data_IF_763942798730
#
_entry.id   IF_763942798730
#
_cell.length_a   1.000
_cell.length_b   1.000
_cell.length_c   1.000
_cell.angle_alpha   90.00
_cell.angle_beta   90.00
_cell.angle_gamma   90.00
#
_symmetry.space_group_name_H-M   'P 1'
#
loop_
_entity.id
_entity.type
_entity.pdbx_description
1 polymer ?
#
# COMPACT_ATOMS: atom_id res chain seq x y z
N UNK A 1 11.61 -28.90 23.86
CA UNK A 1 9.99 -28.67 24.41
C UNK A 1 9.88 -27.51 22.78
N UNK A 2 8.77 -27.67 22.30
CA UNK A 2 8.25 -27.35 20.91
C UNK A 2 7.35 -26.00 21.46
N UNK A 3 6.79 -25.23 20.64
CA UNK A 3 5.62 -23.94 20.68
C UNK A 3 5.85 -22.86 21.64
N UNK A 4 6.16 -21.82 21.47
CA UNK A 4 5.20 -20.31 21.86
C UNK A 4 5.76 -19.44 20.57
N UNK A 5 4.35 -19.38 19.93
CA UNK A 5 3.95 -18.27 19.33
C UNK A 5 2.96 -17.30 19.83
N UNK A 6 3.03 -16.21 20.27
CA UNK A 6 1.99 -15.39 20.93
C UNK A 6 2.75 -14.18 20.68
N UNK A 7 1.92 -13.34 19.94
CA UNK A 7 2.39 -11.71 19.02
C UNK A 7 0.48 -11.30 19.33
N UNK A 8 0.23 -10.43 20.43
CA UNK A 8 0.78 -8.98 20.55
C UNK A 8 0.72 -8.65 21.64
N UNK A 9 1.08 -7.49 21.59
CA UNK A 9 0.57 -5.91 21.96
C UNK A 9 0.83 -4.96 21.25
N UNK A 10 0.30 -4.27 20.74
CA UNK A 10 0.29 -2.92 20.11
C UNK A 10 0.04 -1.76 21.22
N UNK A 11 1.39 -1.07 21.49
CA UNK A 11 1.01 0.33 22.62
C UNK A 11 2.70 0.85 22.93
N UNK A 12 3.14 1.73 22.34
CA UNK A 12 3.68 2.93 23.60
C UNK A 12 5.10 2.40 24.56
N UNK A 13 6.08 2.73 23.37
CA UNK A 13 7.38 2.94 24.09
C UNK A 13 8.23 2.83 23.21
N UNK A 14 9.39 3.13 22.60
CA UNK A 14 10.44 3.20 21.92
C UNK A 14 11.08 1.09 21.51
N UNK A 15 10.26 0.22 22.21
CA UNK A 15 10.95 -1.24 21.98
C UNK A 15 10.59 -1.64 20.80
N UNK A 16 11.29 -1.47 19.76
CA UNK A 16 11.47 -2.49 18.50
C UNK A 16 11.63 -3.95 18.98
N UNK A 17 10.94 -4.97 18.52
CA UNK A 17 10.94 -6.39 18.37
C UNK A 17 12.51 -6.48 17.04
N UNK A 18 13.21 -7.33 17.56
CA UNK A 18 14.18 -7.98 17.17
C UNK A 18 14.52 -9.62 16.57
N UNK A 19 15.19 -9.48 15.64
CA UNK A 19 14.91 -11.24 15.09
C UNK A 19 16.58 -11.32 15.35
N UNK A 20 17.32 -12.47 16.32
CA UNK A 20 18.25 -12.90 16.12
C UNK A 20 18.61 -14.06 15.10
N UNK A 21 19.46 -14.43 14.12
CA UNK A 21 19.56 -14.74 12.92
C UNK A 21 21.00 -15.93 13.53
N UNK A 22 21.74 -16.82 13.23
CA UNK A 22 22.46 -17.33 12.92
C UNK A 22 23.32 -16.60 11.56
N UNK A 23 24.31 -17.09 11.50
CA UNK A 23 25.37 -16.25 10.73
C UNK A 23 25.02 -16.82 9.13
N UNK A 24 24.44 -18.37 8.82
CA UNK A 24 23.95 -18.98 8.00
C UNK A 24 22.18 -18.72 7.54
N UNK A 25 21.75 -17.56 8.22
CA UNK A 25 20.74 -16.88 7.81
C UNK A 25 19.49 -17.31 8.92
N UNK A 26 19.49 -18.49 9.25
CA UNK A 26 18.59 -19.10 9.84
C UNK A 26 18.17 -18.42 11.23
N UNK A 27 16.79 -18.61 11.13
CA UNK A 27 16.41 -17.71 12.49
C UNK A 27 16.31 -18.35 13.94
N UNK A 28 16.85 -17.65 14.83
CA UNK A 28 17.07 -18.71 16.31
C UNK A 28 16.08 -18.27 17.10
N UNK A 29 15.76 -16.81 17.16
CA UNK A 29 14.71 -16.15 18.37
C UNK A 29 14.26 -14.86 18.06
N UNK A 30 13.00 -14.60 18.04
CA UNK A 30 12.48 -12.91 18.22
C UNK A 30 12.79 -12.64 19.87
N UNK A 31 13.05 -11.09 19.76
CA UNK A 31 12.93 -10.52 21.01
C UNK A 31 12.52 -9.41 20.85
N UNK A 32 11.52 -9.25 22.31
CA UNK A 32 10.92 -8.18 22.38
C UNK A 32 11.23 -6.87 22.21
N UNK A 33 12.54 -6.57 22.77
CA UNK A 33 13.14 -5.63 22.05
C UNK A 33 14.74 -5.87 22.41
N UNK A 34 15.84 -4.82 22.39
CA UNK A 34 17.28 -5.26 22.23
C UNK A 34 18.03 -4.58 24.36
N UNK A 35 16.90 -4.68 24.80
CA UNK A 35 17.37 -4.94 25.92
C UNK A 35 17.61 -5.94 26.80
N UNK A 36 16.27 -6.40 26.32
CA UNK A 36 16.19 -8.15 26.99
C UNK A 36 17.21 -8.88 26.20
N UNK A 37 17.21 -9.14 24.71
CA UNK A 37 18.31 -9.80 24.26
C UNK A 37 19.79 -9.90 24.95
N UNK A 38 20.25 -7.92 25.14
CA UNK A 38 21.21 -7.89 25.51
C UNK A 38 21.95 -8.67 26.77
N UNK A 39 20.28 -7.94 27.36
CA UNK A 39 20.47 -8.87 29.11
C UNK A 39 20.38 -10.22 29.40
N UNK A 40 19.99 -11.12 28.20
CA UNK A 40 19.96 -12.24 28.51
C UNK A 40 21.29 -13.31 27.75
N UNK A 41 21.79 -12.09 26.80
CA UNK A 41 22.62 -13.08 25.96
C UNK A 41 24.04 -12.52 26.62
N UNK A 42 24.20 -11.52 27.48
CA UNK A 42 25.32 -10.67 28.02
C UNK A 42 25.93 -9.82 26.81
N UNK A 43 25.03 -9.68 25.99
CA UNK A 43 25.46 -8.49 25.02
C UNK A 43 25.47 -7.34 24.58
N UNK A 44 25.91 -6.14 24.61
CA UNK A 44 25.87 -4.85 24.47
C UNK A 44 24.92 -4.13 23.76
N UNK A 45 24.07 -3.30 23.96
CA UNK A 45 22.62 -2.94 23.15
C UNK A 45 23.30 -2.29 22.59
N UNK A 46 24.24 -1.57 22.36
CA UNK A 46 24.22 -0.47 21.33
C UNK A 46 25.38 -1.33 20.04
N UNK A 47 25.86 -2.69 20.32
CA UNK A 47 26.24 -3.61 19.44
C UNK A 47 25.30 -4.60 18.56
N UNK A 48 24.22 -4.78 19.26
CA UNK A 48 22.73 -5.03 18.17
C UNK A 48 22.76 -4.11 17.52
N UNK A 49 21.98 -3.02 18.13
CA UNK A 49 21.15 -1.94 17.47
C UNK A 49 22.35 -1.55 16.12
N UNK A 50 23.82 -1.31 16.47
CA UNK A 50 24.40 -1.46 15.02
C UNK A 50 24.90 -1.90 14.10
N UNK A 51 24.37 -3.52 14.59
CA UNK A 51 23.65 -4.45 13.67
C UNK A 51 22.45 -4.56 12.64
N UNK A 52 21.49 -3.96 13.58
CA UNK A 52 20.02 -4.18 13.38
C UNK A 52 20.13 -2.79 12.00
N UNK A 53 21.07 -1.94 12.02
CA UNK A 53 21.38 -0.59 10.98
C UNK A 53 22.49 -0.43 10.27
N UNK A 54 22.82 -1.99 10.25
CA UNK A 54 23.80 -2.78 9.30
C UNK A 54 25.21 -2.21 9.38
N UNK A 55 25.37 -1.38 10.39
CA UNK A 55 27.00 -1.16 10.72
C UNK A 55 27.98 -2.02 11.37
N UNK A 56 26.98 -2.87 11.71
CA UNK A 56 28.22 -4.13 11.96
C UNK A 56 27.32 -5.32 11.34
N UNK A 57 28.24 -6.46 10.84
CA UNK A 57 28.01 -7.63 10.64
C UNK A 57 27.40 -8.23 11.56
N UNK A 58 27.98 -8.47 12.87
CA UNK A 58 27.48 -9.26 13.62
C UNK A 58 27.99 -8.58 15.34
N UNK A 59 26.99 -9.58 16.34
CA UNK A 59 27.14 -8.99 17.41
C UNK A 59 27.06 -10.47 18.02
N UNK A 60 27.75 -10.93 19.11
CA UNK A 60 27.92 -11.60 19.84
C UNK A 60 28.12 -13.34 18.96
N UNK A 61 28.12 -13.19 18.05
CA UNK A 61 28.17 -14.27 16.81
C UNK A 61 27.01 -14.36 15.65
N UNK A 62 25.89 -13.91 16.41
CA UNK A 62 25.13 -13.71 15.73
C UNK A 62 24.21 -12.27 14.59
N UNK A 63 23.91 -12.86 13.33
CA UNK A 63 22.99 -11.13 12.94
C UNK A 63 21.55 -10.86 13.15
N UNK A 64 21.54 -9.75 13.38
CA UNK A 64 20.28 -9.43 14.02
C UNK A 64 19.73 -7.54 13.55
N UNK A 65 18.49 -7.65 13.15
CA UNK A 65 17.58 -6.82 12.77
C UNK A 65 16.29 -6.48 13.26
N UNK A 66 15.73 -5.87 12.76
CA UNK A 66 14.61 -5.09 13.61
C UNK A 66 13.27 -6.52 12.85
N UNK A 67 12.46 -6.88 13.36
CA UNK A 67 11.17 -7.78 13.16
C UNK A 67 10.49 -7.17 11.42
N UNK A 68 10.59 -5.82 12.13
CA UNK A 68 9.90 -5.22 10.81
C UNK A 68 10.12 -5.72 9.56
N UNK A 69 11.70 -5.33 9.53
CA UNK A 69 12.38 -5.83 8.28
C UNK A 69 12.58 -6.99 7.94
N UNK A 70 12.11 -8.48 8.91
CA UNK A 70 12.49 -9.46 9.12
C UNK A 70 11.46 -10.38 7.89
N UNK A 71 11.46 -11.13 6.83
CA UNK A 71 11.42 -11.35 6.01
C UNK A 71 10.97 -13.23 6.39
N UNK A 72 9.72 -13.58 6.57
CA UNK A 72 9.75 -14.42 6.78
C UNK A 72 10.10 -15.89 5.67
N UNK A 73 10.57 -16.83 5.75
CA UNK A 73 11.09 -18.21 4.10
C UNK A 73 9.05 -18.60 4.28
N UNK A 74 8.64 -18.83 3.70
CA UNK A 74 7.45 -19.01 3.10
C UNK A 74 7.76 -20.28 2.35
N UNK A 75 7.66 -21.41 2.82
CA UNK A 75 7.60 -22.87 1.57
C UNK A 75 7.00 -22.80 0.40
N UNK A 76 5.98 -22.15 0.66
CA UNK A 76 5.05 -22.17 -0.64
C UNK A 76 5.44 -20.80 -1.25
N UNK A 77 6.73 -19.91 -0.88
CA UNK A 77 6.84 -18.47 -1.91
C UNK A 77 7.62 -19.44 -3.13
N UNK A 78 7.12 -19.34 -4.13
CA UNK A 78 7.60 -19.65 -5.32
C UNK A 78 8.72 -18.39 -5.76
N UNK A 79 9.38 -18.71 -6.64
CA UNK A 79 10.70 -17.75 -6.93
C UNK A 79 11.00 -18.03 -8.15
N UNK A 80 10.92 -16.63 -9.67
CA UNK A 80 10.75 -17.31 -10.73
C UNK A 80 11.96 -15.53 -11.32
N UNK A 81 12.67 -16.37 -12.26
CA UNK A 81 13.82 -15.22 -12.98
C UNK A 81 13.37 -14.50 -14.06
N UNK A 82 13.58 -13.37 -14.14
CA UNK A 82 12.85 -12.56 -14.77
C UNK A 82 13.90 -11.59 -15.42
N UNK A 83 13.88 -11.18 -16.98
CA UNK A 83 14.99 -10.03 -17.23
C UNK A 83 13.78 -9.10 -17.89
N UNK A 84 13.78 -7.46 -17.35
CA UNK A 84 12.77 -6.98 -17.34
C UNK A 84 13.86 -4.97 -17.59
N UNK A 85 13.64 -4.65 -18.79
CA UNK A 85 14.60 -3.68 -19.13
C UNK A 85 15.80 -3.82 -19.14
N UNK A 86 16.48 -5.24 -19.38
CA UNK A 86 18.05 -5.28 -19.48
C UNK A 86 18.30 -6.03 -18.09
N UNK A 87 17.65 -6.13 -17.14
CA UNK A 87 17.85 -6.38 -15.87
C UNK A 87 17.65 -7.70 -15.17
N UNK A 88 18.34 -8.33 -14.79
CA UNK A 88 18.17 -10.00 -14.05
C UNK A 88 17.82 -9.56 -12.81
N UNK A 89 16.69 -10.29 -12.33
CA UNK A 89 16.50 -10.72 -10.71
C UNK A 89 15.27 -11.91 -11.06
N UNK A 90 14.72 -11.94 -9.41
CA UNK A 90 13.97 -13.23 -8.91
C UNK A 90 13.11 -12.51 -8.72
N UNK A 91 12.12 -12.75 -9.11
CA UNK A 91 10.39 -12.35 -8.55
C UNK A 91 10.14 -13.48 -7.92
N UNK A 92 9.30 -12.91 -5.90
CA UNK A 92 8.65 -14.02 -5.67
C UNK A 92 7.18 -13.87 -6.06
N UNK A 93 6.53 -14.89 -5.82
CA UNK A 93 4.84 -15.16 -5.72
C UNK A 93 4.11 -14.15 -4.76
N UNK A 94 5.35 -13.87 -3.53
CA UNK A 94 4.41 -13.01 -2.26
C UNK A 94 4.58 -11.34 -2.56
N UNK A 95 5.12 -11.34 -3.81
CA UNK A 95 5.37 -9.95 -3.89
C UNK A 95 6.99 -9.25 -3.81
N UNK A 96 7.87 -10.45 -3.44
CA UNK A 96 8.94 -9.56 -2.90
C UNK A 96 10.31 -9.81 -4.42
N UNK A 97 11.26 -8.79 -4.15
CA UNK A 97 12.09 -9.10 -5.00
C UNK A 97 13.40 -9.69 -4.67
N UNK A 98 14.16 -10.16 -5.09
CA UNK A 98 15.24 -10.70 -5.28
C UNK A 98 16.75 -10.57 -5.76
N UNK A 99 17.64 -9.53 -5.58
CA UNK A 99 18.54 -8.76 -6.00
C UNK A 99 19.84 -10.26 -6.60
N UNK A 100 20.12 -9.58 -7.78
CA UNK A 100 21.89 -10.59 -8.17
C UNK A 100 23.06 -10.92 -7.01
N UNK A 101 22.91 -10.07 -5.74
CA UNK A 101 23.69 -9.67 -4.49
C UNK A 101 22.74 -10.69 -3.56
N UNK A 102 21.41 -11.72 -4.04
CA UNK A 102 20.89 -12.48 -2.52
C UNK A 102 19.75 -11.43 -2.15
N UNK A 103 20.27 -10.17 -2.28
CA UNK A 103 19.82 -9.38 -1.07
C UNK A 103 18.35 -9.39 -1.77
N UNK A 104 16.71 -9.51 -0.62
CA UNK A 104 15.76 -9.70 -0.95
C UNK A 104 14.99 -7.67 -0.36
N UNK A 105 14.02 -7.41 -1.32
CA UNK A 105 13.34 -6.14 -1.02
C UNK A 105 11.72 -6.36 -1.47
N UNK A 106 11.17 -5.60 -0.83
CA UNK A 106 9.99 -5.53 -1.16
C UNK A 106 9.15 -4.35 -2.07
N UNK A 107 10.67 -3.17 -2.66
CA UNK A 107 10.28 -2.15 -3.33
C UNK A 107 10.45 -0.71 -2.23
N UNK A 108 9.81 0.41 -2.42
CA UNK A 108 9.24 1.43 -1.71
C UNK A 108 8.50 1.93 -2.19
N UNK A 109 7.27 2.35 -1.40
CA UNK A 109 5.98 2.90 -1.25
C UNK A 109 5.97 4.31 -2.02
N UNK A 110 5.54 4.07 -3.46
CA UNK A 110 5.02 5.32 -4.26
C UNK A 110 3.66 5.90 -4.90
N UNK A 111 3.17 6.61 -4.19
CA UNK A 111 1.58 6.89 -4.66
C UNK A 111 0.68 5.59 -4.57
N UNK A 112 1.08 5.14 -3.05
CA UNK A 112 0.23 3.69 -3.07
C UNK A 112 0.58 2.37 -3.28
N UNK A 113 1.36 2.67 -4.25
CA UNK A 113 2.39 1.15 -4.50
C UNK A 113 3.73 1.33 -4.71
N UNK A 114 3.78 -0.17 -4.45
CA UNK A 114 5.52 -0.29 -4.36
C UNK A 114 6.04 -0.33 -5.53
N UNK A 115 7.31 0.23 -5.89
CA UNK A 115 8.37 0.22 -6.53
C UNK A 115 9.42 -0.45 -6.63
N UNK A 116 10.01 -0.91 -7.72
CA UNK A 116 11.59 -1.12 -7.51
C UNK A 116 12.08 -0.95 -8.67
N UNK A 117 13.25 0.22 -8.66
CA UNK A 117 13.68 0.64 -9.91
C UNK A 117 12.97 1.48 -11.00
N UNK A 118 12.22 2.05 -10.30
CA UNK A 118 11.36 3.03 -10.81
C UNK A 118 9.97 2.25 -11.76
N UNK A 119 10.21 0.68 -11.60
CA UNK A 119 8.98 -0.07 -11.86
C UNK A 119 7.82 -0.61 -11.22
N UNK A 120 6.48 -0.83 -11.44
CA UNK A 120 5.75 -1.45 -10.34
C UNK A 120 5.34 -2.86 -9.84
N UNK A 121 5.93 -2.96 -8.31
CA UNK A 121 6.00 -4.62 -8.01
C UNK A 121 4.71 -5.18 -8.76
N UNK A 122 3.55 -5.29 -8.89
CA UNK A 122 2.35 -5.65 -9.01
C UNK A 122 2.62 -6.29 -10.19
N UNK A 123 3.12 -5.54 -11.33
CA UNK A 123 3.31 -5.12 -12.72
C UNK A 123 4.67 -6.39 -12.97
N UNK A 124 5.48 -6.28 -12.08
CA UNK A 124 6.68 -7.80 -12.31
C UNK A 124 6.23 -9.00 -11.86
N UNK A 125 5.48 -9.19 -10.49
CA UNK A 125 4.97 -10.65 -10.19
C UNK A 125 3.67 -10.85 -11.09
N UNK A 126 2.93 -9.74 -12.02
CA UNK A 126 2.00 -10.36 -12.83
C UNK A 126 2.91 -10.82 -14.38
N UNK A 127 3.97 -9.98 -14.69
CA UNK A 127 4.56 -10.79 -15.53
C UNK A 127 5.26 -12.16 -15.53
N UNK A 128 5.47 -12.60 -13.84
CA UNK A 128 5.99 -13.85 -14.03
C UNK A 128 5.37 -14.88 -13.54
N UNK A 129 4.08 -14.31 -12.83
CA UNK A 129 3.00 -15.58 -12.20
C UNK A 129 1.84 -15.40 -12.84
N UNK A 130 1.43 -14.52 -13.31
CA UNK A 130 0.40 -14.08 -13.88
C UNK A 130 -0.04 -14.70 -15.33
N UNK A 131 -1.01 -15.82 -16.24
CA UNK A 131 -0.91 -15.49 -17.59
C UNK A 131 -1.53 -14.36 -18.50
N UNK A 132 -1.15 -13.82 -19.48
CA UNK A 132 -1.37 -12.91 -19.79
C UNK A 132 -2.20 -13.13 -20.98
N UNK A 133 -3.38 -12.37 -21.12
CA UNK A 133 -4.05 -12.51 -21.75
C UNK A 133 -4.37 -11.56 -23.15
N UNK A 134 -4.56 -12.00 -24.36
CA UNK A 134 -4.13 -10.52 -25.74
C UNK A 134 -5.38 -9.79 -25.13
N UNK A 135 -4.75 -8.42 -25.34
CA UNK A 135 -5.78 -7.32 -25.19
C UNK A 135 -5.82 -6.76 -23.48
N UNK A 136 -5.30 -7.65 -22.48
CA UNK A 136 -5.14 -7.31 -21.25
C UNK A 136 -3.96 -6.36 -20.65
N UNK A 137 -3.99 -5.32 -20.94
CA UNK A 137 -2.58 -4.56 -20.83
C UNK A 137 -2.59 -4.38 -19.45
N UNK A 138 -2.94 -3.70 -18.16
CA UNK A 138 -3.62 -3.65 -17.10
C UNK A 138 -3.28 -4.81 -15.90
N UNK A 139 -2.71 -4.64 -14.81
CA UNK A 139 -2.68 -5.27 -13.84
C UNK A 139 -3.81 -5.01 -13.01
N UNK A 140 -4.94 -5.53 -12.17
CA UNK A 140 -5.84 -5.14 -11.27
C UNK A 140 -5.59 -6.02 -9.90
N UNK A 141 -5.70 -5.41 -8.58
CA UNK A 141 -5.70 -6.21 -7.30
C UNK A 141 -7.02 -6.66 -7.24
N UNK A 142 -7.11 -7.85 -7.03
CA UNK A 142 -8.61 -8.21 -6.66
C UNK A 142 -9.63 -7.75 -5.76
N UNK A 143 -8.23 -7.33 -4.57
CA UNK A 143 -9.26 -6.87 -2.96
C UNK A 143 -9.17 -5.79 -2.92
N UNK A 144 -8.38 -5.12 -4.28
CA UNK A 144 -8.64 -3.52 -4.17
C UNK A 144 -7.35 -3.19 -3.70
N UNK A 145 -6.46 -3.80 -2.88
CA UNK A 145 -5.44 -3.40 -1.83
C UNK A 145 -4.56 -3.01 -2.57
N UNK A 146 -3.52 -2.06 -3.32
CA UNK A 146 -2.23 -1.60 -4.16
C UNK A 146 -0.91 -2.00 -3.38
N UNK A 147 -1.09 -2.36 -1.79
CA UNK A 147 0.15 -3.06 -1.33
C UNK A 147 -0.06 -4.76 -1.31
N UNK A 148 -1.23 -5.07 -1.27
CA UNK A 148 -1.45 -6.98 -1.26
C UNK A 148 -0.24 -7.11 -2.99
N UNK A 149 0.40 -7.44 -3.07
CA UNK A 149 0.96 -7.39 -4.43
C UNK A 149 1.72 -9.24 -4.55
N UNK A 150 0.58 -10.38 -3.45
CA UNK A 150 1.02 -11.48 -3.72
C UNK A 150 0.31 -11.78 -5.33
N UNK A 151 0.71 -12.88 -5.93
CA UNK A 151 0.38 -13.30 -7.35
C UNK A 151 -1.57 -13.61 -7.20
N UNK A 152 -1.53 -14.24 -6.55
CA UNK A 152 -2.97 -15.16 -5.88
C UNK A 152 -3.99 -13.60 -6.03
N UNK A 153 -3.27 -12.51 -6.13
CA UNK A 153 -4.22 -10.88 -5.91
C UNK A 153 -4.05 -10.33 -6.87
N UNK A 154 -3.38 -10.96 -7.96
CA UNK A 154 -3.23 -10.01 -9.32
C UNK A 154 -3.52 -10.67 -10.17
N UNK A 155 -4.59 -10.22 -11.45
CA UNK A 155 -4.91 -10.37 -12.59
C UNK A 155 -4.97 -9.42 -13.70
N UNK A 156 -4.55 -10.32 -14.56
CA UNK A 156 -4.29 -9.13 -16.05
C UNK A 156 -5.67 -8.72 -16.98
N UNK A 157 -6.26 -7.56 -16.67
CA UNK A 157 -7.29 -7.08 -16.98
C UNK A 157 -7.36 -5.72 -18.04
N UNK A 158 -8.57 -5.59 -19.16
CA UNK A 158 -8.44 -4.46 -19.80
C UNK A 158 -8.59 -3.06 -18.49
N UNK A 159 -8.64 -2.03 -19.19
CA UNK A 159 -8.98 -0.83 -18.41
C UNK A 159 -10.24 -0.76 -18.26
N UNK A 160 -11.53 -1.56 -18.74
CA UNK A 160 -12.99 -1.04 -18.73
C UNK A 160 -13.31 -2.21 -17.40
N UNK A 161 -12.65 -3.34 -17.36
CA UNK A 161 -12.74 -4.23 -16.19
C UNK A 161 -12.40 -3.67 -15.00
N UNK A 162 -11.18 -3.03 -15.00
CA UNK A 162 -10.47 -2.56 -13.77
C UNK A 162 -11.51 -1.28 -13.53
N UNK A 163 -11.44 -0.24 -14.34
CA UNK A 163 -12.57 0.45 -13.69
C UNK A 163 -14.05 0.00 -13.11
N UNK A 164 -14.81 -0.90 -14.20
CA UNK A 164 -15.63 -1.47 -13.40
C UNK A 164 -15.73 -2.23 -12.18
N UNK A 165 -14.22 -2.93 -11.49
CA UNK A 165 -14.43 -3.74 -10.59
C UNK A 165 -14.01 -2.43 -9.61
N UNK A 166 -13.62 -0.94 -9.98
CA UNK A 166 -12.78 -0.12 -8.48
C UNK A 166 -14.52 0.49 -8.45
N UNK A 167 -15.45 0.35 -8.74
CA UNK A 167 -16.65 0.78 -9.12
C UNK A 167 -17.43 -0.14 -8.14
N UNK A 168 -17.39 -1.62 -8.30
CA UNK A 168 -18.08 -2.44 -7.23
C UNK A 168 -17.37 -2.07 -6.29
N UNK A 169 -16.29 -2.39 -5.54
CA UNK A 169 -15.81 -2.41 -4.35
C UNK A 169 -15.97 -1.09 -3.71
N UNK A 170 -16.53 -0.31 -4.37
CA UNK A 170 -16.88 1.59 -3.95
C UNK A 170 -15.53 2.04 -3.43
N UNK A 171 -14.54 2.09 -4.47
CA UNK A 171 -13.36 2.46 -4.33
C UNK A 171 -13.09 3.62 -4.37
N UNK A 172 -14.08 4.60 -5.66
CA UNK A 172 -14.42 5.86 -6.08
C UNK A 172 -15.03 6.18 -4.68
N UNK A 173 -14.76 7.15 -3.92
CA UNK A 173 -15.34 8.03 -3.04
C UNK A 173 -16.49 8.64 -3.81
N UNK A 174 -17.19 8.69 -3.22
CA UNK A 174 -18.69 8.85 -4.30
C UNK A 174 -18.40 10.50 -4.68
N UNK A 175 -18.82 10.84 -5.81
CA UNK A 175 -18.89 12.03 -5.84
C UNK A 175 -20.05 12.36 -5.19
N UNK A 176 -19.34 13.70 -4.04
CA UNK A 176 -19.95 14.34 -2.55
C UNK A 176 -21.31 14.90 -3.65
N UNK A 177 -22.07 14.35 -4.16
CA UNK A 177 -23.42 15.25 -4.50
C UNK A 177 -23.66 16.19 -3.26
N UNK A 178 -23.34 17.10 -3.28
CA UNK A 178 -23.21 18.25 -2.24
C UNK A 178 -24.88 18.74 -3.02
N UNK A 179 -25.90 18.63 -2.16
CA UNK A 179 -27.50 19.23 -2.63
C UNK A 179 -26.89 20.84 -2.36
N UNK A 180 -27.52 21.34 -2.72
CA UNK A 180 -27.40 22.99 -3.08
C UNK A 180 -28.67 23.41 -2.99
N UNK A 181 -29.15 24.49 -2.24
CA UNK A 181 -30.31 24.97 -1.73
C UNK A 181 -30.44 26.60 -2.83
N UNK A 182 -31.14 26.76 -3.36
CA UNK A 182 -31.70 27.90 -3.84
C UNK A 182 -32.43 28.86 -2.79
N UNK A 183 -32.60 30.14 -2.60
CA UNK A 183 -32.51 31.18 -1.80
C UNK A 183 -33.52 31.74 -2.47
N UNK A 184 -34.97 31.65 -2.03
CA UNK A 184 -35.80 33.02 -2.55
C UNK A 184 -35.85 34.07 -1.27
N UNK A 185 -36.15 35.50 -1.79
CA UNK A 185 -36.07 36.71 -1.40
C UNK A 185 -36.98 36.59 -0.22
N UNK A 186 -38.26 35.66 -0.37
CA UNK A 186 -38.77 35.64 1.00
C UNK A 186 -38.29 34.95 1.93
N UNK A 187 -37.09 34.88 2.14
CA UNK A 187 -36.08 33.34 2.65
C UNK A 187 -36.93 32.07 2.82
N UNK A 188 -37.40 31.58 1.75
CA UNK A 188 -38.24 30.83 1.87
C UNK A 188 -36.68 29.77 0.73
N UNK A 189 -36.50 28.09 0.87
CA UNK A 189 -35.75 27.81 0.25
C UNK A 189 -36.26 26.16 -0.61
N UNK A 190 -35.13 25.82 -1.72
CA UNK A 190 -35.62 24.74 -2.43
C UNK A 190 -34.69 24.22 -2.21
N UNK A 191 -34.25 23.04 -2.15
CA UNK A 191 -33.03 21.95 -1.95
C UNK A 191 -33.55 21.24 -3.57
N UNK A 192 -32.08 20.84 -4.10
CA UNK A 192 -31.55 20.20 -5.07
C UNK A 192 -30.81 19.07 -4.76
N UNK A 193 -30.69 17.73 -5.33
CA UNK A 193 -29.41 16.82 -5.07
C UNK A 193 -28.19 17.13 -5.65
N UNK A 194 -28.09 17.96 -6.84
CA UNK A 194 -26.75 18.14 -7.37
C UNK A 194 -27.00 19.53 -8.42
N UNK A 195 -26.33 20.38 -8.70
CA UNK A 195 -25.96 21.50 -9.61
C UNK A 195 -26.64 21.09 -11.08
N UNK A 196 -26.61 19.82 -11.32
CA UNK A 196 -27.04 19.29 -12.67
C UNK A 196 -29.03 19.33 -12.58
N UNK A 197 -29.23 19.29 -11.43
CA UNK A 197 -30.50 18.74 -11.23
C UNK A 197 -31.50 20.37 -11.23
N UNK A 198 -29.76 20.82 -10.43
CA UNK A 198 -30.87 22.25 -10.47
C UNK A 198 -30.63 23.17 -11.71
N UNK A 199 -29.81 22.78 -12.48
CA UNK A 199 -29.67 23.73 -14.18
C UNK A 199 -30.96 22.96 -14.80
N UNK A 200 -31.21 21.60 -14.85
CA UNK A 200 -32.20 20.95 -15.72
C UNK A 200 -33.92 21.87 -15.05
N UNK A 201 -33.88 22.21 -13.98
CA UNK A 201 -35.32 22.79 -13.60
C UNK A 201 -35.52 24.38 -13.28
N UNK A 202 -34.41 25.06 -13.34
CA UNK A 202 -34.32 26.70 -13.07
C UNK A 202 -33.61 26.86 -14.69
N UNK A 203 -33.21 26.16 -15.53
CA UNK A 203 -32.26 26.76 -16.88
C UNK A 203 -30.84 27.36 -16.37
N UNK A 204 -30.92 27.50 -15.35
CA UNK A 204 -29.87 28.15 -14.92
C UNK A 204 -28.24 27.43 -15.21
N UNK A 205 -27.35 28.07 -15.81
CA UNK A 205 -25.74 26.97 -16.11
C UNK A 205 -25.05 26.69 -14.46
N UNK A 206 -24.88 25.46 -14.57
CA UNK A 206 -24.37 25.07 -13.45
C UNK A 206 -23.32 25.98 -12.69
N UNK A 207 -22.44 26.42 -13.88
CA UNK A 207 -21.08 27.03 -13.99
C UNK A 207 -21.11 28.37 -12.93
N UNK A 208 -22.53 28.85 -13.42
CA UNK A 208 -22.98 30.10 -12.37
C UNK A 208 -23.72 30.01 -11.09
N UNK A 209 -24.56 28.82 -10.28
CA UNK A 209 -24.67 28.53 -9.69
C UNK A 209 -23.49 28.18 -9.03
N UNK A 210 -22.63 27.58 -9.16
CA UNK A 210 -21.14 26.98 -8.52
C UNK A 210 -20.58 28.05 -8.18
N UNK A 211 -20.08 29.34 -9.00
CA UNK A 211 -19.85 30.25 -8.33
C UNK A 211 -20.19 31.15 -7.63
N UNK A 212 -21.64 30.53 -7.21
CA UNK A 212 -22.32 31.68 -6.14
C UNK A 212 -21.99 30.64 -4.94
N UNK A 213 -22.63 29.41 -4.91
CA UNK A 213 -22.41 28.15 -3.90
C UNK A 213 -20.78 28.45 -3.39
N UNK A 214 -19.70 29.24 -4.26
CA UNK A 214 -18.26 29.15 -3.80
C UNK A 214 -18.02 30.91 -3.16
N UNK A 215 -18.99 32.08 -3.16
CA UNK A 215 -18.81 32.91 -2.80
C UNK A 215 -18.06 33.97 -3.68
N UNK A 216 -18.20 33.37 -4.90
CA UNK A 216 -17.41 34.34 -5.85
C UNK A 216 -18.32 35.21 -6.77
N UNK A 217 -19.47 34.78 -6.96
CA UNK A 217 -20.55 36.10 -7.27
C UNK A 217 -22.40 35.91 -6.05
N UNK A 218 -22.29 36.99 -6.33
CA UNK A 218 -23.51 37.28 -5.52
C UNK A 218 -24.80 36.47 -5.45
N UNK A 219 -25.79 36.27 -7.33
CA UNK A 219 -26.28 35.86 -7.28
C UNK A 219 -26.45 34.81 -8.69
N UNK A 220 -27.22 34.24 -8.98
CA UNK A 220 -27.28 33.56 -10.32
C UNK A 220 -28.58 33.21 -10.50
N UNK A 221 -29.12 33.93 -11.66
CA UNK A 221 -30.16 34.05 -12.37
C UNK A 221 -31.26 34.38 -11.40
N UNK A 222 -30.89 35.62 -10.77
CA UNK A 222 -32.06 36.31 -9.75
C UNK A 222 -31.86 35.64 -7.98
N UNK A 223 -31.12 34.51 -7.95
CA UNK A 223 -31.27 33.49 -6.60
C UNK A 223 -29.92 33.49 -5.98
N UNK A 224 -29.84 33.61 -4.87
CA UNK A 224 -28.90 33.13 -3.94
C UNK A 224 -28.94 31.65 -3.84
N UNK A 225 -27.50 31.16 -3.76
CA UNK A 225 -27.69 29.41 -4.10
C UNK A 225 -26.19 29.34 -3.10
#
# INVERSE_FOLDING_TARGET
NAERKVFPNRGRGNSRWIVQKATDGGVIQIWNCIRLAGNTLKIAENSISECCSGKRNTAGGWCWMYYEDYIPQDPNEEWREIEYKLRKFKVSSLGRIQLTNGAITQGSLYEGYFRFNQCYIHRLVALAFCSKEEGKNCVNHIDGNRTNNKASNLEWCTQKENTQHAVCLKLWGHCRKRAIKQIFDDGSFREFLSLAEAQRITGIKSQNIGLVCRGLQAHAGGYRW
#
